data_IF_064258603406
#
_entry.id   IF_064258603406
#
_cell.length_a   1.000
_cell.length_b   1.000
_cell.length_c   1.000
_cell.angle_alpha   90.00
_cell.angle_beta   90.00
_cell.angle_gamma   90.00
#
_symmetry.space_group_name_H-M   'P 1'
#
loop_
_entity.id
_entity.type
_entity.pdbx_description
1 polymer ?
#
# COMPACT_ATOMS: atom_id res chain seq x y z
N UNK A 1 -2.50 -10.78 9.74
CA UNK A 1 -3.95 -9.94 9.39
C UNK A 1 -4.30 -10.37 7.87
N UNK A 2 -4.03 -9.65 6.76
CA UNK A 2 -4.17 -9.58 5.53
C UNK A 2 -4.66 -11.21 4.74
N UNK A 3 -3.64 -12.28 5.09
CA UNK A 3 -3.86 -13.60 4.99
C UNK A 3 -4.89 -14.04 5.79
N UNK A 4 -5.09 -13.47 7.21
CA UNK A 4 -6.10 -14.82 7.93
C UNK A 4 -7.90 -13.77 7.23
N UNK A 5 -7.93 -12.88 6.90
CA UNK A 5 -8.86 -13.03 6.02
C UNK A 5 -9.17 -13.28 4.92
N UNK A 6 -8.42 -14.09 3.86
CA UNK A 6 -8.23 -14.43 2.92
C UNK A 6 -8.12 -13.35 1.72
N UNK A 7 -7.18 -12.60 2.24
CA UNK A 7 -6.84 -11.43 1.01
C UNK A 7 -5.56 -11.69 1.19
N UNK A 8 -4.58 -12.25 1.19
CA UNK A 8 -3.00 -12.42 1.25
C UNK A 8 -2.31 -11.38 0.39
N UNK A 9 -1.19 -10.55 0.29
CA UNK A 9 -0.59 -8.99 0.41
C UNK A 9 0.07 -10.23 -0.89
N UNK A 10 0.05 -9.27 -2.21
CA UNK A 10 0.56 -9.68 -3.52
C UNK A 10 2.08 -9.92 -3.48
N UNK A 11 2.42 -10.67 -3.22
CA UNK A 11 4.31 -11.00 -3.33
C UNK A 11 4.59 -11.13 -1.79
N UNK A 12 4.60 -11.48 -1.00
CA UNK A 12 4.26 -12.08 -0.21
C UNK A 12 5.67 -13.67 0.42
N UNK A 13 6.36 -13.90 -0.04
CA UNK A 13 6.60 -14.96 -0.39
C UNK A 13 6.46 -16.19 1.10
N UNK A 14 6.00 -15.79 1.82
CA UNK A 14 5.54 -16.34 3.31
C UNK A 14 4.21 -17.09 3.27
N UNK A 15 3.18 -16.11 3.36
CA UNK A 15 1.63 -16.11 3.48
C UNK A 15 1.10 -16.18 1.87
N UNK A 16 1.86 -15.54 0.77
CA UNK A 16 1.13 -15.64 -0.59
C UNK A 16 0.64 -17.03 -1.14
N UNK A 17 0.19 -17.99 -0.92
CA UNK A 17 -0.24 -19.22 -1.24
C UNK A 17 -1.18 -19.80 -2.21
N UNK A 18 -1.68 -18.89 -2.49
CA UNK A 18 -3.17 -19.06 -3.57
C UNK A 18 -2.38 -19.95 -5.28
N UNK A 19 -3.26 -21.16 -5.07
CA UNK A 19 -3.26 -21.69 -6.05
C UNK A 19 -3.93 -21.81 -7.20
N UNK A 20 -3.32 -22.07 -8.46
CA UNK A 20 -3.66 -21.65 -9.85
C UNK A 20 -3.64 -20.30 -9.77
N UNK A 21 -3.00 -19.26 -9.09
CA UNK A 21 -2.99 -17.75 -9.75
C UNK A 21 -1.60 -17.34 -10.02
N UNK A 22 -2.02 -16.77 -11.74
CA UNK A 22 -1.70 -16.53 -12.41
C UNK A 22 -1.22 -14.64 -12.56
N UNK A 23 -0.30 -14.20 -12.42
CA UNK A 23 -0.09 -12.48 -12.13
C UNK A 23 -0.40 -12.34 -13.68
N UNK A 24 -1.14 -11.01 -13.56
CA UNK A 24 -1.62 -10.76 -15.13
C UNK A 24 -0.71 -9.81 -15.20
N UNK A 25 -0.16 -10.10 -16.50
CA UNK A 25 0.58 -9.27 -17.24
C UNK A 25 0.94 -7.56 -16.91
N UNK A 26 2.41 -7.34 -16.32
CA UNK A 26 2.55 -6.38 -15.56
C UNK A 26 2.59 -6.02 -14.46
N UNK A 27 1.77 -6.88 -13.62
CA UNK A 27 2.26 -7.07 -12.23
C UNK A 27 3.55 -7.36 -11.65
N UNK A 28 4.57 -7.05 -11.34
CA UNK A 28 5.58 -7.78 -10.67
C UNK A 28 5.37 -8.43 -9.65
N UNK A 29 6.47 -9.09 -9.06
CA UNK A 29 6.36 -10.46 -7.93
C UNK A 29 7.41 -9.56 -7.18
N UNK A 30 6.76 -8.79 -6.17
CA UNK A 30 7.57 -8.43 -4.84
C UNK A 30 6.21 -7.70 -4.38
N UNK A 31 6.48 -7.56 -2.92
CA UNK A 31 5.77 -7.00 -1.84
C UNK A 31 5.52 -6.23 -2.00
N UNK A 32 3.95 -5.30 -2.29
CA UNK A 32 2.62 -5.10 -2.39
C UNK A 32 2.17 -4.24 -1.04
N UNK A 33 3.44 -3.54 -0.12
CA UNK A 33 2.89 -3.53 0.78
C UNK A 33 3.73 -2.02 1.05
N UNK A 34 3.63 -1.39 1.69
CA UNK A 34 3.72 0.49 1.95
C UNK A 34 3.54 1.17 3.05
N UNK A 35 4.59 1.75 3.67
CA UNK A 35 4.03 2.75 4.85
C UNK A 35 4.11 3.99 4.37
N UNK A 36 2.99 4.21 3.91
CA UNK A 36 2.54 5.82 3.23
C UNK A 36 3.12 6.82 3.91
N UNK A 37 2.15 6.83 5.38
CA UNK A 37 2.27 7.87 6.33
C UNK A 37 2.85 7.31 7.30
N UNK A 38 3.41 8.38 7.84
CA UNK A 38 3.77 8.75 9.83
C UNK A 38 3.56 9.55 10.07
N UNK A 39 2.53 9.60 11.20
CA UNK A 39 2.14 10.77 12.26
C UNK A 39 2.79 10.62 13.29
N UNK A 40 4.01 11.54 13.63
CA UNK A 40 4.58 11.27 15.61
C UNK A 40 4.74 12.55 16.16
N UNK A 41 4.54 12.86 17.15
CA UNK A 41 4.40 13.80 17.88
C UNK A 41 6.08 13.95 17.74
N UNK A 42 6.34 15.60 17.98
CA UNK A 42 7.72 16.09 17.76
C UNK A 42 8.50 16.61 18.75
N UNK A 43 9.37 16.16 18.94
CA UNK A 43 10.08 16.53 20.40
C UNK A 43 10.23 17.86 21.17
N UNK A 44 10.05 18.83 20.24
CA UNK A 44 10.43 20.49 20.40
C UNK A 44 8.86 20.64 20.13
N UNK A 45 8.00 20.07 20.83
CA UNK A 45 6.31 20.34 20.05
C UNK A 45 5.40 20.55 18.89
N UNK A 46 4.58 20.35 18.67
CA UNK A 46 4.03 19.99 16.75
C UNK A 46 3.80 18.60 16.85
N UNK A 47 3.26 18.17 15.68
CA UNK A 47 3.40 17.06 14.78
C UNK A 47 3.77 16.77 13.59
N UNK A 48 5.40 15.32 13.46
CA UNK A 48 5.89 15.32 12.21
C UNK A 48 4.81 14.41 11.48
N UNK A 49 4.86 14.78 10.18
CA UNK A 49 4.04 14.26 9.67
C UNK A 49 4.74 14.13 7.98
N UNK A 50 5.05 12.73 7.69
CA UNK A 50 5.32 12.58 6.69
C UNK A 50 5.16 11.77 5.67
N UNK A 51 5.44 11.66 4.24
CA UNK A 51 4.75 10.44 3.50
C UNK A 51 5.60 10.32 2.51
N UNK A 52 5.63 9.07 2.00
CA UNK A 52 6.33 8.74 1.04
C UNK A 52 6.01 7.94 -0.25
N UNK A 53 6.70 8.28 -1.19
CA UNK A 53 5.72 8.17 -2.67
C UNK A 53 5.84 6.30 -2.92
N UNK A 54 4.77 6.17 -4.06
CA UNK A 54 4.70 4.78 -3.78
C UNK A 54 5.93 4.23 -4.92
N UNK A 55 6.37 3.06 -4.56
CA UNK A 55 7.30 2.77 -4.98
C UNK A 55 7.00 2.03 -6.85
N UNK A 56 8.02 2.15 -7.57
CA UNK A 56 8.00 1.90 -9.23
C UNK A 56 7.28 0.42 -9.51
N UNK A 57 7.17 -0.72 -8.66
CA UNK A 57 6.37 -1.89 -8.56
C UNK A 57 5.31 -1.92 -8.57
N UNK A 58 4.72 -0.91 -7.26
CA UNK A 58 3.25 -0.49 -6.98
C UNK A 58 2.38 0.23 -8.36
N UNK A 59 3.44 1.47 -8.28
CA UNK A 59 3.03 2.17 -9.46
C UNK A 59 2.30 1.65 -10.62
N UNK A 60 3.40 0.69 -11.30
CA UNK A 60 2.95 -0.30 -12.16
C UNK A 60 1.82 -1.04 -12.27
N UNK A 61 1.38 -1.59 -11.08
CA UNK A 61 0.41 -2.11 -10.77
C UNK A 61 -0.77 -1.56 -10.70
N UNK A 62 -0.43 -0.25 -10.25
CA UNK A 62 -1.93 0.36 -10.18
C UNK A 62 -2.35 1.07 -11.26
N UNK A 63 -1.37 1.02 -12.05
CA UNK A 63 -1.95 1.48 -13.66
C UNK A 63 -2.52 0.39 -14.22
N UNK A 64 -1.98 -0.86 -14.10
CA UNK A 64 -2.91 -2.16 -14.54
C UNK A 64 -4.04 -2.25 -13.94
N UNK A 65 -4.37 -2.01 -12.95
CA UNK A 65 -5.51 -2.30 -12.23
C UNK A 65 -6.64 -1.15 -12.28
N UNK A 66 -5.85 0.09 -12.93
CA UNK A 66 -6.56 1.46 -12.70
C UNK A 66 -7.01 2.24 -11.44
N UNK A 67 -5.98 2.09 -10.62
CA UNK A 67 -5.99 2.52 -9.57
C UNK A 67 -5.52 4.22 -8.95
N UNK A 68 -6.06 4.98 -8.54
CA UNK A 68 -5.16 6.54 -8.60
C UNK A 68 -4.72 6.38 -7.54
N UNK A 69 -3.39 6.93 -7.58
CA UNK A 69 -2.61 7.10 -6.13
C UNK A 69 -3.13 8.21 -4.89
N UNK A 70 -3.91 9.22 -5.49
CA UNK A 70 -4.48 10.04 -4.61
C UNK A 70 -5.79 10.22 -4.18
N UNK A 71 -6.57 9.01 -4.29
CA UNK A 71 -7.89 8.31 -4.19
C UNK A 71 -7.68 7.63 -2.71
N UNK A 72 -6.71 7.64 -2.09
CA UNK A 72 -6.16 7.45 -0.48
C UNK A 72 -5.46 8.42 0.21
N UNK A 73 -5.13 9.86 0.18
CA UNK A 73 -5.11 11.00 0.39
C UNK A 73 -6.50 11.52 0.93
N UNK A 74 -7.09 11.34 0.33
CA UNK A 74 -8.70 12.33 0.42
C UNK A 74 -9.40 11.65 2.08
N UNK A 75 -9.09 10.31 1.97
CA UNK A 75 -10.00 9.87 3.10
C UNK A 75 -8.84 9.92 4.65
N UNK A 76 -8.23 10.41 4.48
CA UNK A 76 -7.54 10.91 5.71
C UNK A 76 -7.44 12.73 5.94
N UNK A 77 -8.69 13.18 4.89
CA UNK A 77 -8.76 14.80 5.20
C UNK A 77 -9.52 14.26 5.62
N UNK A 78 -10.40 13.88 5.83
CA UNK A 78 -11.99 13.85 6.58
C UNK A 78 -12.07 13.55 8.26
N UNK A 79 -11.08 13.07 8.88
CA UNK A 79 -11.11 12.87 9.83
C UNK A 79 -10.21 14.24 10.94
N UNK A 80 -10.79 15.65 10.88
CA UNK A 80 -10.12 16.71 11.79
C UNK A 80 -11.74 17.43 12.34
N UNK A 81 -11.99 18.00 13.03
CA UNK A 81 -13.30 18.34 13.90
C UNK A 81 -14.16 19.26 13.24
#
# INVERSE_FOLDING_TARGET
HAAHIGHPILGDPKYFNVENWELPGGLQNKLHLLARRIVIPHPDGGSLDVSAPLPPHMQQSWAVLGLDERSGDEAATELQP
#
